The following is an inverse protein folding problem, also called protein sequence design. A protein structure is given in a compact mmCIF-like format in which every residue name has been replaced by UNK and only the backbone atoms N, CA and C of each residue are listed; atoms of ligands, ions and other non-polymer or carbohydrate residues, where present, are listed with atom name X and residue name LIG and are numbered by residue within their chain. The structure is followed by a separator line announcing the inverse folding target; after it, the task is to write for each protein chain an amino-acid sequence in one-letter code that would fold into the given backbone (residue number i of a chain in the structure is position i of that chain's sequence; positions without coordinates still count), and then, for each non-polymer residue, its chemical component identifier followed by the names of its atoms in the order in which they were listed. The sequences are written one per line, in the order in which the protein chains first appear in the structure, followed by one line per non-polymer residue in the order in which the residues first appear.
data_IF_039501970432
#
_entry.id   IF_039501970432
#
_cell.length_a   1.000
_cell.length_b   1.000
_cell.length_c   1.000
_cell.angle_alpha   90.00
_cell.angle_beta   90.00
_cell.angle_gamma   90.00
#
_symmetry.space_group_name_H-M   'P 1'
#
loop_
_entity.id
_entity.type
_entity.pdbx_description
1 polymer ?
#
# COMPACT_ATOMS: atom_id res chain seq x y z
N UNK A 1 17.50 -5.97 9.89
CA UNK A 1 17.40 -6.43 8.50
C UNK A 1 17.10 -5.97 7.51
N UNK A 2 15.71 -4.88 7.99
CA UNK A 2 14.99 -4.83 6.80
C UNK A 2 15.14 -2.78 6.42
N UNK A 3 15.45 -2.00 7.68
CA UNK A 3 15.85 -0.59 7.49
C UNK A 3 16.57 -0.76 6.68
N UNK A 4 17.01 0.82 5.97
CA UNK A 4 18.06 1.17 5.37
C UNK A 4 19.65 1.55 5.99
N UNK A 5 19.06 1.98 7.82
CA UNK A 5 19.76 2.66 8.67
C UNK A 5 20.26 1.11 9.45
N UNK A 6 21.39 0.78 9.98
CA UNK A 6 21.72 0.28 10.60
C UNK A 6 21.84 0.56 12.22
N UNK A 7 21.62 1.84 12.72
CA UNK A 7 21.32 2.46 14.26
C UNK A 7 20.26 2.49 14.67
N UNK A 8 19.34 1.90 15.11
CA UNK A 8 17.94 2.25 15.59
C UNK A 8 17.93 3.37 16.54
N UNK A 9 18.04 4.73 16.35
CA UNK A 9 17.84 5.70 17.46
C UNK A 9 16.05 5.40 17.17
N UNK A 10 15.49 4.64 18.29
CA UNK A 10 14.34 4.52 18.29
C UNK A 10 13.33 5.52 17.11
N UNK A 11 12.71 4.66 16.76
CA UNK A 11 11.38 5.93 15.68
C UNK A 11 10.73 6.06 16.82
N UNK A 12 10.51 7.72 16.71
CA UNK A 12 10.33 8.10 17.79
C UNK A 12 8.92 8.56 17.82
N UNK A 13 8.14 7.92 16.91
CA UNK A 13 6.62 7.52 16.94
C UNK A 13 6.78 5.68 16.84
N UNK A 14 6.56 5.44 18.83
CA UNK A 14 5.99 4.61 19.05
C UNK A 14 4.14 4.68 19.06
N UNK A 15 3.59 4.54 17.45
CA UNK A 15 2.48 5.36 17.39
C UNK A 15 1.82 3.73 17.97
N UNK A 16 0.79 3.73 19.19
CA UNK A 16 0.38 3.04 19.86
C UNK A 16 -0.39 2.12 18.69
N UNK A 17 -0.11 1.09 18.44
CA UNK A 17 -0.05 -0.21 17.16
C UNK A 17 -1.40 -0.42 17.18
N UNK A 18 -2.56 0.43 16.52
CA UNK A 18 -3.90 -0.19 15.77
C UNK A 18 -3.75 -0.83 14.95
N UNK A 19 -4.25 -2.17 14.70
CA UNK A 19 -4.43 -2.77 13.38
C UNK A 19 -4.19 -2.12 12.07
N UNK A 20 -4.99 -0.71 12.45
CA UNK A 20 -5.10 0.39 10.86
C UNK A 20 -3.69 0.70 10.70
N UNK A 21 -2.65 0.73 11.05
CA UNK A 21 -1.60 0.90 10.28
C UNK A 21 -0.14 0.60 9.96
N UNK A 22 -0.08 0.97 8.81
CA UNK A 22 0.90 0.37 7.81
C UNK A 22 2.50 0.17 9.05
N UNK A 23 3.10 -1.27 8.99
CA UNK A 23 4.65 -1.03 9.23
C UNK A 23 5.82 -0.06 8.73
N UNK A 24 6.01 1.06 9.67
CA UNK A 24 6.82 1.61 9.38
C UNK A 24 8.31 1.16 9.09
N UNK A 25 9.04 1.05 8.27
CA UNK A 25 10.49 1.17 7.80
C UNK A 25 11.00 2.04 7.46
N UNK A 26 11.96 2.17 8.39
CA UNK A 26 13.06 3.69 8.17
C UNK A 26 13.86 3.36 6.35
N UNK A 27 13.70 4.28 5.75
CA UNK A 27 13.86 4.41 4.58
C UNK A 27 13.44 3.65 3.29
N UNK A 28 11.94 2.42 3.57
CA UNK A 28 11.24 2.07 2.31
C UNK A 28 9.92 2.53 2.67
N UNK A 29 8.97 2.68 1.96
CA UNK A 29 8.06 2.86 1.57
C UNK A 29 7.48 1.71 1.45
N UNK A 30 6.40 1.17 2.66
CA UNK A 30 5.47 0.09 2.46
C UNK A 30 4.09 0.43 1.74
N UNK A 31 3.96 -0.46 0.87
CA UNK A 31 2.70 0.12 0.20
C UNK A 31 1.59 -1.23 0.44
N UNK A 32 -0.01 -0.79 1.08
CA UNK A 32 -0.39 -2.08 1.45
C UNK A 32 -1.94 -1.67 0.27
N UNK A 33 -1.47 -2.38 -0.46
CA UNK A 33 -2.26 -2.64 -2.07
C UNK A 33 -4.05 -2.75 -1.90
N UNK A 34 -4.38 -3.83 -0.86
CA UNK A 34 -5.81 -3.67 -0.35
C UNK A 34 -6.20 -2.01 -0.04
N UNK A 35 -5.74 -1.77 0.69
CA UNK A 35 -6.17 -0.17 1.46
C UNK A 35 -5.85 0.78 0.09
N UNK A 36 -4.65 0.58 -0.55
CA UNK A 36 -5.07 1.35 -2.25
C UNK A 36 -6.39 0.92 -2.90
N UNK A 37 -6.56 0.29 -3.25
CA UNK A 37 -7.15 -0.33 -3.81
C UNK A 37 -8.76 -0.12 -3.36
N UNK A 38 -8.98 -0.07 -2.22
CA UNK A 38 -10.15 0.58 -1.80
C UNK A 38 -10.82 1.83 -1.55
N UNK A 39 -9.26 3.00 -1.82
CA UNK A 39 -9.41 4.32 -2.12
C UNK A 39 -9.94 4.54 -3.69
N UNK A 40 -9.01 3.53 -4.68
CA UNK A 40 -9.63 3.92 -6.04
C UNK A 40 -10.90 2.89 -6.63
N UNK A 41 -10.84 2.18 -6.46
CA UNK A 41 -12.05 0.82 -7.02
C UNK A 41 -13.26 1.29 -5.75
N UNK A 42 -14.64 1.41 -6.69
CA UNK A 42 -15.53 1.41 -5.55
C UNK A 42 -16.33 0.18 -5.65
N UNK A 43 -15.64 -0.93 -5.29
CA UNK A 43 -16.54 -2.48 -5.36
C UNK A 43 -17.12 -2.98 -3.91
N UNK A 44 -18.38 -3.80 -4.05
CA UNK A 44 -19.01 -4.46 -3.07
C UNK A 44 -17.76 -5.18 -2.60
N UNK A 45 -16.76 -6.37 -3.15
CA UNK A 45 -16.11 -7.14 -2.20
C UNK A 45 -14.62 -6.96 -3.14
N UNK A 46 -13.78 -6.80 -2.19
CA UNK A 46 -12.21 -6.45 -2.32
C UNK A 46 -11.34 -7.44 -2.32
N UNK A 47 -12.00 -8.69 -2.86
CA UNK A 47 -10.86 -9.80 -2.89
C UNK A 47 -10.22 -10.35 -3.64
N UNK A 48 -8.93 -10.34 -4.33
CA UNK A 48 -7.97 -10.23 -4.95
C UNK A 48 -8.88 -10.96 -6.96
N UNK A 49 -9.48 -11.73 -6.50
CA UNK A 49 -10.26 -12.39 -8.06
C UNK A 49 -11.18 -11.36 -8.37
N UNK A 50 -12.09 -10.77 -7.21
CA UNK A 50 -13.22 -9.83 -8.08
C UNK A 50 -12.43 -8.48 -8.60
N UNK A 51 -11.12 -7.91 -7.64
CA UNK A 51 -10.67 -6.77 -8.58
C UNK A 51 -9.81 -7.06 -9.40
N UNK A 52 -9.21 -8.56 -9.64
CA UNK A 52 -8.41 -8.98 -10.99
C UNK A 52 -9.71 -8.96 -11.92
N UNK A 53 -10.57 -9.81 -11.58
CA UNK A 53 -11.77 -9.99 -12.69
C UNK A 53 -12.61 -8.38 -13.38
N UNK A 54 -12.84 -7.29 -12.08
CA UNK A 54 -13.37 -6.04 -12.24
C UNK A 54 -12.38 -5.32 -13.64
N UNK A 55 -10.88 -5.52 -13.36
CA UNK A 55 -9.95 -4.44 -14.05
C UNK A 55 -9.46 -5.04 -15.23
N UNK A 56 -9.32 -6.71 -15.35
CA UNK A 56 -8.95 -7.44 -16.73
C UNK A 56 -9.75 -8.08 -17.26
N UNK A 57 -11.27 -8.33 -16.43
CA UNK A 57 -12.14 -9.09 -17.18
C UNK A 57 -11.75 -10.36 -17.66
N UNK A 58 -10.90 -10.46 -16.61
CA UNK A 58 -10.31 -12.26 -16.69
C UNK A 58 -10.55 -13.36 -15.00
N UNK A 59 -10.79 -13.98 -15.38
CA UNK A 59 -11.34 -15.08 -14.19
C UNK A 59 -9.97 -15.46 -13.25
N UNK A 60 -9.38 -15.55 -12.55
CA UNK A 60 -8.30 -16.22 -11.84
C UNK A 60 -9.12 -17.48 -11.04
N UNK A 61 -8.13 -18.55 -10.70
CA UNK A 61 -8.79 -19.87 -9.97
C UNK A 61 -8.40 -19.46 -8.44
N UNK A 62 -9.34 -19.55 -7.31
CA UNK A 62 -9.25 -19.50 -5.94
C UNK A 62 -8.97 -20.77 -5.40
N UNK A 63 -8.00 -21.12 -5.07
CA UNK A 63 -7.34 -22.45 -4.34
C UNK A 63 -8.04 -22.32 -2.99
N UNK A 64 -8.80 -23.45 -2.41
CA UNK A 64 -8.70 -23.17 -1.03
C UNK A 64 -7.45 -23.51 -0.19
N UNK A 65 -7.33 -22.13 1.24
CA UNK A 65 -6.17 -22.86 2.26
C UNK A 65 -6.30 -24.42 2.59
N UNK A 66 -7.34 -24.88 2.51
CA UNK A 66 -7.21 -26.46 2.85
C UNK A 66 -6.34 -27.33 1.66
N UNK A 67 -6.55 -26.70 0.25
CA UNK A 67 -5.82 -27.68 -0.98
C UNK A 67 -4.63 -26.93 -0.89
N UNK A 68 -4.59 -26.03 -0.77
CA UNK A 68 -2.94 -25.94 -0.74
C UNK A 68 -2.07 -26.43 0.22
N UNK A 69 -2.45 -26.17 1.40
CA UNK A 69 -1.70 -27.00 2.96
C UNK A 69 -1.44 -28.18 2.15
N UNK A 70 -2.44 -28.73 1.55
CA UNK A 70 -2.19 -30.43 1.13
C UNK A 70 -1.63 -30.58 -0.22
N UNK A 71 -1.80 -29.54 -0.72
CA UNK A 71 -0.30 -29.43 -2.21
C UNK A 71 1.08 -29.47 -1.76
N UNK A 72 1.18 -28.42 -0.38
CA UNK A 72 2.39 -28.54 0.17
C UNK A 72 3.17 -29.47 0.72
N UNK A 73 1.95 -30.43 1.51
CA UNK A 73 2.11 -31.36 2.24
C UNK A 73 2.78 -32.79 1.68
N UNK A 74 2.02 -32.73 0.07
CA UNK A 74 2.20 -34.20 -0.50
C UNK A 74 3.39 -33.34 -1.79
N UNK A 75 3.37 -32.57 -1.98
CA UNK A 75 4.64 -32.06 -2.98
C UNK A 75 5.90 -31.84 -2.14
N UNK A 76 5.69 -31.60 -1.02
CA UNK A 76 7.29 -31.24 -0.19
C UNK A 76 7.92 -32.16 0.83
N UNK A 77 6.38 -32.65 1.28
CA UNK A 77 7.09 -33.59 2.91
C UNK A 77 6.75 -35.38 2.25
N UNK A 78 5.83 -35.67 1.20
CA UNK A 78 6.34 -37.04 0.87
C UNK A 78 7.13 -37.03 -0.64
N UNK A 79 7.81 -36.81 -1.04
CA UNK A 79 8.97 -36.09 -1.84
C UNK A 79 8.94 -36.67 -3.26
N UNK A 80 7.63 -37.09 -3.68
CA UNK A 80 7.52 -37.97 -5.08
C UNK A 80 6.71 -37.28 -5.91
N UNK A 81 6.10 -35.86 -5.75
CA UNK A 81 5.19 -35.33 -6.39
C UNK A 81 6.10 -33.69 -6.91
N UNK A 82 6.49 -33.50 -8.15
CA UNK A 82 7.26 -32.25 -8.41
C UNK A 82 6.24 -31.18 -8.89
N UNK A 83 5.20 -32.10 -9.86
CA UNK A 83 3.88 -31.36 -10.07
C UNK A 83 3.42 -30.23 -9.53
N UNK A 84 3.11 -31.04 -7.85
CA UNK A 84 2.36 -30.44 -6.88
C UNK A 84 2.96 -29.09 -6.41
N UNK A 85 4.64 -29.26 -6.25
CA UNK A 85 4.84 -28.20 -6.05
C UNK A 85 4.91 -26.91 -7.10
N UNK A 86 4.87 -27.35 -8.24
CA UNK A 86 5.31 -27.11 -9.68
C UNK A 86 3.73 -25.19 -9.09
N UNK A 87 2.61 -26.08 -9.76
CA UNK A 87 1.11 -26.05 -9.14
C UNK A 87 1.16 -24.98 -7.88
N UNK A 88 1.92 -25.25 -6.89
CA UNK A 88 2.22 -24.07 -5.71
C UNK A 88 2.73 -23.00 -6.03
N UNK A 89 3.75 -23.33 -6.58
CA UNK A 89 4.86 -22.20 -7.12
C UNK A 89 3.69 -20.91 -8.07
N UNK A 90 3.53 -21.67 -8.85
CA UNK A 90 2.61 -20.84 -10.26
C UNK A 90 1.48 -20.63 -9.56
N UNK A 91 0.74 -20.63 -8.57
CA UNK A 91 -0.75 -20.11 -8.07
C UNK A 91 -0.06 -19.04 -6.97
N UNK A 92 1.34 -19.27 -6.31
CA UNK A 92 1.69 -17.74 -5.82
C UNK A 92 2.37 -16.80 -6.33
N UNK A 93 2.90 -17.01 -7.84
CA UNK A 93 3.49 -16.48 -8.48
C UNK A 93 2.80 -15.17 -9.46
N UNK A 94 1.08 -16.14 -9.68
CA UNK A 94 0.33 -15.18 -10.32
C UNK A 94 -0.54 -14.53 -9.39
N UNK A 95 -0.54 -14.80 -8.59
CA UNK A 95 -0.85 -13.68 -6.73
C UNK A 95 -0.27 -12.30 -7.03
N UNK A 96 1.64 -12.72 -7.21
CA UNK A 96 2.51 -11.83 -6.57
C UNK A 96 2.37 -10.69 -8.05
N UNK A 97 2.86 -11.47 -9.60
CA UNK A 97 2.66 -10.32 -10.47
C UNK A 97 1.57 -9.96 -10.73
N UNK A 98 -0.04 -10.63 -10.45
CA UNK A 98 -1.12 -9.97 -11.00
C UNK A 98 -1.45 -8.71 -9.72
N UNK A 99 -0.71 -8.89 -8.84
CA UNK A 99 -0.66 -8.14 -7.63
C UNK A 99 -0.19 -6.29 -8.06
N UNK A 100 1.21 -6.39 -8.71
CA UNK A 100 2.20 -5.57 -9.25
C UNK A 100 0.79 -4.96 -10.88
N UNK A 101 0.82 -6.18 -11.29
CA UNK A 101 -0.29 -5.82 -12.36
C UNK A 101 -1.13 -4.85 -12.27
N UNK A 102 -1.77 -5.32 -11.30
CA UNK A 102 -3.01 -4.55 -10.79
C UNK A 102 -2.51 -3.44 -10.38
N UNK A 103 -1.03 -2.96 -10.09
CA UNK A 103 -0.70 -1.27 -9.03
C UNK A 103 -0.39 -0.79 -10.48
N UNK A 104 -0.06 -1.49 -11.23
CA UNK A 104 0.64 -0.94 -12.76
C UNK A 104 -0.57 -0.31 -13.61
N UNK A 105 -1.56 -1.02 -13.88
CA UNK A 105 -2.93 -0.80 -14.54
C UNK A 105 -3.32 0.27 -13.97
N UNK A 106 -3.34 0.67 -12.98
CA UNK A 106 -3.92 2.08 -11.88
C UNK A 106 -3.10 3.08 -12.45
N UNK A 107 -2.05 2.79 -12.73
CA UNK A 107 -0.85 3.91 -12.68
C UNK A 107 -0.73 4.77 -11.33
N UNK A 108 -0.64 3.89 -10.18
CA UNK A 108 -0.86 4.54 -8.84
C UNK A 108 0.25 5.24 -8.14
N UNK A 109 1.32 4.61 -8.20
CA UNK A 109 2.87 5.25 -8.62
C UNK A 109 3.23 6.20 -8.84
N UNK A 110 2.98 6.32 -10.15
CA UNK A 110 3.61 7.01 -11.37
C UNK A 110 2.11 8.79 -10.72
N UNK A 111 1.24 8.18 -11.36
CA UNK A 111 0.16 9.03 -10.00
C UNK A 111 -0.01 9.76 -9.22
N UNK A 112 0.75 9.38 -7.93
CA UNK A 112 0.91 9.85 -6.60
C UNK A 112 2.14 10.38 -6.65
N UNK A 113 3.25 10.09 -7.47
CA UNK A 113 4.47 10.43 -7.44
C UNK A 113 4.61 12.05 -8.24
N UNK A 114 3.57 12.29 -9.32
CA UNK A 114 3.00 13.38 -9.97
C UNK A 114 2.63 14.26 -8.78
N UNK A 115 1.69 13.89 -8.03
CA UNK A 115 0.88 14.21 -6.93
C UNK A 115 2.05 15.18 -6.19
N UNK A 116 3.19 14.31 -5.51
CA UNK A 116 3.76 14.68 -4.50
C UNK A 116 4.91 15.57 -4.66
N UNK A 117 5.43 15.75 -6.36
CA UNK A 117 6.05 17.21 -6.81
C UNK A 117 5.17 17.85 -7.29
N UNK A 118 3.77 17.70 -7.74
CA UNK A 118 2.90 19.26 -7.47
C UNK A 118 2.63 19.58 -6.72
N UNK A 119 2.27 19.38 -5.16
CA UNK A 119 2.22 19.76 -3.81
C UNK A 119 3.31 19.69 -3.08
N UNK A 120 4.36 19.06 -3.09
CA UNK A 120 6.08 20.04 -2.80
C UNK A 120 5.97 19.02 -1.05
N UNK A 121 5.17 17.59 -1.30
CA UNK A 121 5.00 16.85 -0.07
C UNK A 121 5.73 15.74 -0.12
N UNK A 122 6.32 14.98 0.85
CA UNK A 122 6.83 13.51 0.49
C UNK A 122 5.78 12.61 0.27
N UNK A 123 5.95 11.50 -0.74
CA UNK A 123 4.84 10.75 -1.51
C UNK A 123 4.68 9.78 -0.22
N UNK A 124 4.71 9.40 0.74
CA UNK A 124 4.04 9.17 1.88
C UNK A 124 3.21 9.36 2.52
N UNK A 125 3.12 10.91 2.60
CA UNK A 125 2.09 11.66 3.31
C UNK A 125 1.19 12.12 2.02
N UNK A 126 1.59 12.10 0.95
CA UNK A 126 0.18 12.16 -0.37
C UNK A 126 -0.78 11.32 0.00
N UNK A 127 -0.82 9.90 0.21
CA UNK A 127 -1.13 8.81 0.64
C UNK A 127 -1.76 9.05 1.86
N UNK A 128 -1.11 8.98 2.77
CA UNK A 128 -1.60 8.98 4.71
C UNK A 128 -2.35 10.20 4.86
N UNK A 129 -1.74 11.26 4.84
CA UNK A 129 -2.24 12.48 5.07
C UNK A 129 -3.59 13.25 4.26
N UNK A 130 -4.61 13.71 5.05
CA UNK A 130 -5.39 14.54 5.00
C UNK A 130 -5.85 15.89 4.08
N UNK A 131 -6.68 15.94 2.88
CA UNK A 131 -6.90 17.18 2.25
C UNK A 131 -5.55 18.45 2.56
N UNK A 132 -6.12 18.42 3.77
CA UNK A 132 -6.09 20.16 5.19
C UNK A 132 -4.80 19.98 4.81
N UNK A 133 -3.88 18.81 5.29
CA UNK A 133 -2.66 18.84 4.98
C UNK A 133 -1.71 19.04 3.64
N UNK A 134 -2.80 18.69 2.30
CA UNK A 134 -2.12 19.10 0.98
C UNK A 134 -2.44 20.84 0.80
N UNK A 135 -3.51 21.32 1.62
CA UNK A 135 -3.78 22.93 0.90
C UNK A 135 -2.82 23.56 1.62
N UNK A 136 -2.23 23.00 3.38
CA UNK A 136 -1.44 24.07 4.05
C UNK A 136 0.28 23.83 2.98
N UNK A 137 0.67 22.24 2.68
CA UNK A 137 1.90 22.48 2.13
C UNK A 137 1.91 23.41 0.87
N UNK A 138 0.66 23.40 0.26
CA UNK A 138 0.67 24.58 -0.87
C UNK A 138 0.42 26.14 -0.75
N UNK A 139 0.33 26.05 0.11
CA UNK A 139 -0.06 27.37 0.86
C UNK A 139 1.05 28.02 1.65
N UNK A 140 1.91 26.99 2.20
CA UNK A 140 2.76 28.07 3.32
C UNK A 140 3.87 28.49 2.49
N UNK A 141 4.59 27.72 0.87
CA UNK A 141 5.34 29.12 -0.26
C UNK A 141 4.66 30.11 -0.18
N UNK A 142 3.58 30.01 -0.59
CA UNK A 142 2.74 31.25 -1.08
C UNK A 142 2.36 32.11 -0.09
N UNK A 143 2.68 32.32 1.14
CA UNK A 143 2.38 32.90 2.04
C UNK A 143 3.67 33.54 2.16
N UNK A 144 4.81 32.52 2.51
CA UNK A 144 5.99 33.27 2.51
C UNK A 144 6.60 34.09 1.57
N UNK A 145 6.37 33.59 0.20
CA UNK A 145 6.79 34.81 -0.74
C UNK A 145 6.08 36.51 -0.95
N UNK A 146 4.66 35.96 -0.76
CA UNK A 146 4.13 37.27 0.01
C UNK A 146 3.90 38.15 1.05
N UNK A 147 5.09 37.37 2.20
CA UNK A 147 5.27 37.75 3.79
C UNK A 147 3.93 38.41 4.00
N UNK A 148 3.38 37.05 4.09
CA UNK A 148 2.30 36.53 5.35
C UNK A 148 2.37 36.16 5.85
N UNK A 149 2.39 35.82 7.33
CA UNK A 149 2.18 34.77 8.56
C UNK A 149 0.86 34.07 8.88
N UNK A 150 1.15 32.81 8.29
CA UNK A 150 0.00 32.50 8.63
C UNK A 150 -0.78 31.83 9.94
N UNK A 151 -1.98 32.19 10.55
CA UNK A 151 -2.10 31.90 11.93
C UNK A 151 -2.77 30.34 12.00
N UNK A 152 -2.60 29.76 12.66
CA UNK A 152 -2.74 28.24 13.39
C UNK A 152 -3.94 28.89 14.74
N UNK A 153 -5.21 28.48 14.33
CA UNK A 153 -6.07 28.28 15.66
C UNK A 153 -5.73 27.18 16.24
N UNK A 154 -6.16 27.01 17.96
CA UNK A 154 -6.12 26.16 18.84
C UNK A 154 -7.24 25.26 18.66
N UNK A 155 -7.34 24.00 19.10
CA UNK A 155 -9.06 23.50 18.64
C UNK A 155 -9.68 24.16 19.87
N UNK A 156 -9.42 24.51 20.99
CA UNK A 156 -10.10 24.99 22.13
C UNK A 156 -11.10 26.69 21.31
N UNK A 157 -10.61 27.30 20.25
CA UNK A 157 -11.08 28.21 19.55
C UNK A 157 -12.11 28.04 18.44
N UNK A 158 -12.55 27.00 17.64
CA UNK A 158 -13.41 26.80 16.67
C UNK A 158 -14.51 26.05 16.94
N UNK A 159 -14.82 26.07 18.41
CA UNK A 159 -16.18 25.21 18.94
C UNK A 159 -16.87 26.06 19.82
#
# INVERSE_FOLDING_TARGET
MFSRVINTVQSKHNSAGGLNQSPELVGRIVLNTWRLLRHELSLRSYTFENVYHHLFQMKISKLSNQSIGQLWQTGFITGTNELSRHLFLEYYLQRTFGSISIMNHLNFIRRTFDLSCAFGMPFLDVIERGSQFRVESMLLPLCLQANYLPIRFSKHFIR
#
